data_IF_152122725628
#
_entry.id   IF_152122725628
#
_cell.length_a   1.000
_cell.length_b   1.000
_cell.length_c   1.000
_cell.angle_alpha   90.00
_cell.angle_beta   90.00
_cell.angle_gamma   90.00
#
_symmetry.space_group_name_H-M   'P 1'
#
loop_
_entity.id
_entity.type
_entity.pdbx_description
1 polymer ?
#
# COMPACT_ATOMS: atom_id res chain seq x y z
N UNK A 1 -4.80 35.17 -0.71
CA UNK A 1 -5.31 34.66 0.23
C UNK A 1 -5.65 35.29 1.26
N UNK A 2 -6.34 34.79 1.98
CA UNK A 2 -7.06 35.82 3.07
C UNK A 2 -7.11 35.43 4.73
N UNK A 3 -6.39 36.15 5.82
CA UNK A 3 -6.42 35.76 6.65
C UNK A 3 -6.84 36.68 7.87
N UNK A 4 -7.45 36.08 8.68
CA UNK A 4 -8.33 37.21 9.80
C UNK A 4 -7.32 36.86 11.08
N UNK A 5 -6.72 38.57 11.57
CA UNK A 5 -6.26 38.82 12.57
C UNK A 5 -6.61 40.21 12.95
N UNK A 6 -7.60 40.43 14.81
CA UNK A 6 -7.96 40.93 14.98
C UNK A 6 -9.27 41.95 13.93
N UNK A 7 -10.00 41.03 13.11
CA UNK A 7 -11.17 41.59 12.43
C UNK A 7 -10.71 42.13 11.16
N UNK A 8 -9.64 42.43 10.91
CA UNK A 8 -8.98 42.66 9.85
C UNK A 8 -8.79 41.80 9.22
N UNK A 9 -8.96 41.75 7.49
CA UNK A 9 -8.61 41.06 6.54
C UNK A 9 -7.41 41.83 5.79
N UNK A 10 -6.78 41.02 5.66
CA UNK A 10 -5.10 41.59 4.40
C UNK A 10 -5.42 40.30 3.73
N UNK A 11 -5.18 41.27 2.08
CA UNK A 11 -5.50 40.52 1.30
C UNK A 11 -3.73 40.64 0.73
N UNK A 12 -3.54 39.30 -0.06
CA UNK A 12 -2.12 39.43 -0.84
C UNK A 12 -2.74 38.87 -2.38
N UNK A 13 -2.16 39.36 -3.07
CA UNK A 13 -2.06 39.09 -4.40
C UNK A 13 -0.83 38.66 -4.92
N UNK A 14 -1.03 37.46 -4.62
CA UNK A 14 -0.07 36.41 -4.32
C UNK A 14 -0.24 35.07 -4.90
N UNK A 15 0.77 34.29 -5.11
CA UNK A 15 0.51 32.53 -5.70
C UNK A 15 0.21 32.37 -4.08
N UNK A 16 -1.32 31.86 -4.43
CA UNK A 16 -1.65 31.08 -3.02
C UNK A 16 -1.10 29.90 -2.58
N UNK A 17 -1.16 28.93 -3.64
CA UNK A 17 -0.16 27.65 -3.88
C UNK A 17 1.03 27.61 -2.88
N UNK A 18 1.94 28.42 -3.29
CA UNK A 18 3.27 28.56 -2.68
C UNK A 18 3.21 29.38 -1.48
N UNK A 19 2.47 30.18 -1.13
CA UNK A 19 2.07 30.67 0.19
C UNK A 19 1.72 29.84 1.29
N UNK A 20 1.26 28.36 0.91
CA UNK A 20 1.37 27.10 1.72
C UNK A 20 2.70 26.69 2.68
N UNK A 21 3.86 26.51 1.36
CA UNK A 21 5.39 26.67 2.10
C UNK A 21 5.81 27.57 2.80
N UNK A 22 5.51 29.28 2.27
CA UNK A 22 6.19 30.06 3.37
C UNK A 22 5.43 29.68 4.60
N UNK A 23 4.65 29.36 5.11
CA UNK A 23 3.84 28.83 6.31
C UNK A 23 4.68 28.16 6.76
N UNK A 24 4.59 27.17 6.10
CA UNK A 24 5.20 25.55 6.53
C UNK A 24 6.67 26.57 7.06
N UNK A 25 7.05 26.96 6.28
CA UNK A 25 8.42 27.18 6.99
C UNK A 25 8.80 27.86 8.37
N UNK A 26 7.45 28.96 8.35
CA UNK A 26 7.06 29.89 9.60
C UNK A 26 7.13 28.36 10.99
N UNK A 27 6.39 27.33 10.57
CA UNK A 27 5.64 26.80 11.57
C UNK A 27 6.70 25.34 11.89
N UNK A 28 8.14 24.98 11.23
CA UNK A 28 8.93 24.24 10.96
C UNK A 28 10.25 24.21 11.25
N UNK A 29 10.31 25.76 10.42
CA UNK A 29 11.72 26.25 10.31
C UNK A 29 12.67 25.48 9.23
N UNK A 30 12.14 24.81 8.12
CA UNK A 30 11.93 23.88 7.20
C UNK A 30 11.65 24.34 6.04
N UNK A 31 12.42 24.58 5.19
CA UNK A 31 12.04 25.40 3.97
C UNK A 31 11.55 23.87 2.93
N UNK A 32 10.32 23.77 2.29
CA UNK A 32 9.90 22.82 1.78
C UNK A 32 9.62 22.93 -0.03
N UNK A 33 10.41 22.66 -0.96
CA UNK A 33 10.05 23.13 -2.46
C UNK A 33 9.07 22.12 -3.02
N UNK A 34 7.86 22.23 -3.69
CA UNK A 34 7.41 21.28 -5.00
C UNK A 34 8.17 21.06 -6.20
N UNK A 35 7.98 20.28 -6.60
CA UNK A 35 8.72 19.54 -7.59
C UNK A 35 8.36 20.28 -8.81
N UNK A 36 9.45 20.80 -9.47
CA UNK A 36 9.06 21.75 -10.40
C UNK A 36 8.60 23.06 -10.34
N UNK A 37 8.22 23.05 -9.53
CA UNK A 37 7.84 24.84 -9.23
C UNK A 37 9.13 25.72 -8.29
N UNK A 38 10.12 25.22 -8.45
CA UNK A 38 11.77 26.33 -7.86
C UNK A 38 11.42 27.55 -8.36
N UNK A 39 10.74 28.00 -9.59
CA UNK A 39 10.93 29.38 -9.59
C UNK A 39 9.87 30.08 -9.17
N UNK A 40 8.60 29.15 -8.99
CA UNK A 40 7.78 30.12 -8.55
C UNK A 40 7.92 30.56 -6.91
N UNK A 41 8.53 29.24 -6.22
CA UNK A 41 8.90 29.42 -4.74
C UNK A 41 9.80 30.45 -4.53
N UNK A 42 11.10 30.28 -4.95
CA UNK A 42 11.62 31.30 -5.47
C UNK A 42 11.52 32.68 -5.21
N UNK A 43 10.40 32.91 -6.09
CA UNK A 43 9.81 34.49 -6.31
C UNK A 43 9.10 34.82 -4.92
N UNK A 44 8.37 33.87 -4.59
CA UNK A 44 7.59 33.87 -2.99
C UNK A 44 8.87 34.08 -2.33
N UNK A 45 9.75 33.46 -2.02
CA UNK A 45 10.30 33.32 -0.81
C UNK A 45 11.65 34.72 -0.67
N UNK A 46 12.20 35.40 -2.00
CA UNK A 46 12.39 36.77 -2.21
C UNK A 46 11.74 38.00 -1.65
N UNK A 47 9.69 37.70 -2.16
CA UNK A 47 9.01 38.76 -1.74
C UNK A 47 8.71 38.74 -0.72
N UNK A 48 9.08 37.56 0.04
CA UNK A 48 8.49 37.50 1.67
C UNK A 48 9.79 37.89 2.20
N UNK A 49 11.07 38.20 1.74
CA UNK A 49 12.55 38.31 2.49
C UNK A 49 12.70 37.07 3.20
N UNK A 50 12.40 36.49 3.16
CA UNK A 50 12.78 34.82 3.63
C UNK A 50 14.05 34.37 2.84
N UNK A 51 15.26 34.69 3.84
CA UNK A 51 16.49 33.98 3.28
C UNK A 51 16.99 32.81 3.64
N UNK A 52 17.16 31.91 2.28
CA UNK A 52 17.55 30.77 1.52
C UNK A 52 18.85 30.12 0.91
N UNK A 53 19.36 29.11 1.33
CA UNK A 53 20.42 28.21 0.78
C UNK A 53 19.98 27.88 -0.82
N UNK A 54 20.29 28.00 -1.55
CA UNK A 54 20.14 27.33 -2.88
C UNK A 54 20.69 26.09 -3.54
N UNK A 55 21.72 25.69 -2.03
CA UNK A 55 22.49 24.91 -2.24
C UNK A 55 21.45 23.18 -1.31
N UNK A 56 20.74 23.95 -0.42
CA UNK A 56 19.77 23.38 0.65
C UNK A 56 18.32 22.83 -0.30
N UNK A 57 18.17 23.40 -1.01
CA UNK A 57 17.00 23.32 -1.95
C UNK A 57 17.58 22.47 -3.44
N UNK A 58 18.65 22.68 -3.57
CA UNK A 58 19.33 21.24 -4.52
C UNK A 58 19.40 20.37 -4.36
N UNK A 59 19.50 19.95 -2.16
CA UNK A 59 19.93 19.07 -1.45
C UNK A 59 18.54 17.85 -1.64
N UNK A 60 17.67 19.01 -1.18
CA UNK A 60 16.40 18.91 -0.98
C UNK A 60 15.71 18.18 -2.64
N UNK A 61 15.97 18.96 -3.58
CA UNK A 61 15.57 18.20 -4.97
C UNK A 61 16.40 16.56 -4.81
N UNK A 62 17.72 16.60 -4.53
CA UNK A 62 18.35 15.14 -4.77
C UNK A 62 17.77 14.13 -3.70
N UNK A 63 17.63 14.61 -2.82
CA UNK A 63 16.72 13.50 -1.45
C UNK A 63 15.37 12.80 -2.10
N UNK A 64 14.64 14.05 -2.38
CA UNK A 64 13.20 13.69 -3.34
C UNK A 64 13.50 12.39 -4.92
N UNK A 65 14.33 12.55 -5.33
CA UNK A 65 14.93 11.80 -6.46
C UNK A 65 14.79 10.29 -5.68
N UNK A 66 15.80 10.17 -4.78
CA UNK A 66 16.29 9.10 -4.01
C UNK A 66 14.91 8.57 -3.48
N UNK A 67 14.08 9.70 -2.65
CA UNK A 67 12.65 9.14 -2.14
C UNK A 67 11.84 8.34 -2.86
N UNK A 68 11.73 8.98 -4.02
CA UNK A 68 10.67 8.55 -4.82
C UNK A 68 11.49 7.02 -5.77
N UNK A 69 13.00 6.65 -6.04
CA UNK A 69 13.14 5.58 -6.54
C UNK A 69 12.94 4.38 -5.52
N UNK A 70 13.41 4.94 -4.40
CA UNK A 70 12.69 3.66 -2.96
C UNK A 70 11.13 3.93 -2.56
N UNK A 71 10.02 4.20 -3.31
CA UNK A 71 8.95 4.27 -3.46
C UNK A 71 8.19 3.40 -4.31
N UNK A 72 8.80 4.25 -5.25
CA UNK A 72 8.93 2.69 -6.68
C UNK A 72 9.58 1.41 -6.51
N UNK A 73 10.40 1.46 -5.52
CA UNK A 73 10.73 0.09 -5.36
C UNK A 73 9.57 -1.04 -4.39
N UNK A 74 9.11 0.14 -3.29
CA UNK A 74 8.16 -0.71 -2.18
C UNK A 74 7.11 -0.91 -2.95
N UNK A 75 6.50 0.10 -4.07
CA UNK A 75 5.46 -0.49 -4.60
C UNK A 75 5.15 -1.52 -5.60
N UNK A 76 6.33 -2.00 -6.31
CA UNK A 76 6.56 -3.03 -6.92
C UNK A 76 6.73 -3.93 -5.67
N UNK A 77 7.40 -4.26 -5.07
CA UNK A 77 6.94 -5.24 -3.60
C UNK A 77 5.62 -5.87 -3.63
N UNK A 78 5.13 -4.48 -2.69
CA UNK A 78 3.52 -5.16 -2.85
C UNK A 78 3.33 -5.10 -3.87
N UNK A 79 2.92 -5.34 -5.06
CA UNK A 79 2.26 -5.45 -6.52
C UNK A 79 2.63 -6.99 -6.57
N UNK A 80 3.84 -7.35 -6.43
CA UNK A 80 4.59 -9.05 -6.67
C UNK A 80 3.87 -9.43 -5.33
N UNK A 81 3.89 -9.12 -4.36
CA UNK A 81 2.94 -9.91 -3.09
C UNK A 81 1.36 -10.22 -3.61
N UNK A 82 1.04 -8.84 -3.89
CA UNK A 82 -0.85 -8.54 -4.19
C UNK A 82 -1.00 -10.14 -5.41
N UNK A 83 -0.03 -9.84 -6.16
CA UNK A 83 -0.09 -11.13 -7.20
C UNK A 83 0.65 -12.27 -7.01
N UNK A 84 1.34 -13.19 -5.97
CA UNK A 84 1.76 -14.23 -5.27
C UNK A 84 2.88 -14.50 -5.59
N UNK A 85 3.62 -13.27 -6.21
CA UNK A 85 5.30 -13.41 -6.99
C UNK A 85 6.15 -12.96 -5.34
N UNK A 86 7.16 -13.69 -5.71
CA UNK A 86 8.22 -13.66 -4.66
C UNK A 86 9.44 -13.57 -5.01
N UNK A 87 9.83 -13.31 -6.01
CA UNK A 87 11.33 -12.60 -6.20
C UNK A 87 11.02 -11.60 -7.58
N UNK A 88 11.64 -10.67 -7.62
CA UNK A 88 11.62 -9.56 -8.81
C UNK A 88 13.05 -9.35 -9.03
N UNK A 89 13.02 -9.58 -10.42
CA UNK A 89 14.44 -9.24 -11.35
C UNK A 89 14.79 -7.82 -12.00
N UNK A 90 15.62 -6.89 -11.67
CA UNK A 90 15.66 -5.58 -12.69
C UNK A 90 16.78 -5.92 -12.88
N UNK A 91 17.20 -4.87 -14.29
CA UNK A 91 18.44 -4.78 -14.91
C UNK A 91 18.06 -3.30 -15.14
N UNK A 92 19.16 -2.74 -14.54
CA UNK A 92 19.44 -1.10 -14.28
C UNK A 92 20.72 -0.69 -14.61
N UNK A 93 20.25 -0.02 -16.00
CA UNK A 93 21.57 0.87 -17.28
C UNK A 93 21.51 2.12 -17.29
N UNK A 94 22.71 2.67 -17.15
CA UNK A 94 22.32 4.19 -17.94
C UNK A 94 21.66 4.72 -18.66
N UNK A 95 21.22 3.69 -19.39
CA UNK A 95 19.82 3.34 -20.78
C UNK A 95 19.03 3.23 -20.26
N UNK A 96 18.57 3.22 -19.16
CA UNK A 96 17.38 3.08 -18.78
C UNK A 96 17.08 1.51 -17.44
N UNK A 97 16.15 1.38 -16.90
CA UNK A 97 15.47 -0.12 -16.29
C UNK A 97 14.75 -0.54 -16.93
N UNK A 98 15.01 -1.84 -16.93
CA UNK A 98 14.46 -3.14 -17.33
C UNK A 98 14.20 -4.01 -16.61
N UNK A 99 12.55 -5.29 -16.74
CA UNK A 99 12.62 -5.90 -16.01
C UNK A 99 12.21 -7.00 -16.45
N UNK A 100 12.63 -8.49 -16.07
CA UNK A 100 11.88 -9.70 -16.79
C UNK A 100 10.76 -10.35 -17.12
N UNK A 101 10.12 -10.06 -16.21
CA UNK A 101 8.64 -9.76 -16.31
C UNK A 101 7.92 -8.66 -15.96
N UNK A 102 7.59 -8.05 -17.49
CA UNK A 102 7.16 -6.68 -18.08
C UNK A 102 5.38 -6.93 -17.68
N UNK A 103 4.80 -7.51 -17.36
CA UNK A 103 3.37 -7.59 -17.03
C UNK A 103 3.09 -7.25 -15.61
N UNK A 104 4.24 -7.38 -14.91
CA UNK A 104 3.81 -6.72 -13.13
C UNK A 104 4.50 -5.17 -13.11
N UNK A 105 5.10 -5.02 -14.12
CA UNK A 105 5.57 -3.31 -14.72
C UNK A 105 4.86 -3.02 -14.13
N UNK A 106 4.66 -2.08 -13.24
CA UNK A 106 3.36 -0.84 -12.87
C UNK A 106 4.28 0.15 -14.17
N UNK A 107 2.97 0.98 -14.22
CA UNK A 107 3.77 2.18 -15.20
C UNK A 107 4.88 3.08 -13.96
N UNK A 108 5.07 3.06 -13.19
CA UNK A 108 5.98 2.79 -11.99
C UNK A 108 7.42 3.90 -12.47
N UNK A 109 7.78 3.18 -13.36
CA UNK A 109 8.48 3.69 -13.99
C UNK A 109 8.78 4.55 -15.54
N UNK A 110 7.09 4.72 -15.78
CA UNK A 110 7.71 5.46 -17.06
C UNK A 110 7.67 6.82 -16.70
N UNK A 111 8.16 7.30 -15.37
CA UNK A 111 8.62 8.71 -15.50
C UNK A 111 9.92 8.92 -15.87
N UNK A 112 9.91 9.81 -16.93
CA UNK A 112 11.36 9.60 -17.14
C UNK A 112 12.45 10.47 -16.71
N UNK A 113 11.94 11.29 -15.40
CA UNK A 113 12.67 11.40 -15.04
C UNK A 113 13.71 10.64 -13.45
N UNK A 114 12.35 9.57 -13.63
CA UNK A 114 13.23 8.37 -12.55
C UNK A 114 14.26 7.94 -13.35
N UNK A 115 14.09 7.40 -14.67
CA UNK A 115 15.12 6.51 -15.51
C UNK A 115 16.05 6.97 -15.31
N UNK A 116 16.20 8.23 -15.45
CA UNK A 116 17.49 9.45 -15.76
C UNK A 116 18.67 9.00 -14.49
N UNK A 117 17.88 9.12 -13.39
CA UNK A 117 19.03 9.11 -12.47
C UNK A 117 18.79 7.81 -11.29
N UNK A 118 17.94 6.45 -11.61
CA UNK A 118 18.66 5.67 -11.33
C UNK A 118 19.30 5.24 -11.03
N UNK A 119 20.20 4.70 -12.47
CA UNK A 119 21.25 4.65 -12.03
C UNK A 119 22.94 5.29 -11.25
N UNK A 120 22.51 6.66 -11.41
CA UNK A 120 23.29 7.32 -10.58
C UNK A 120 22.96 7.40 -8.79
N UNK A 121 21.93 6.95 -8.89
CA UNK A 121 21.24 6.38 -7.40
C UNK A 121 21.75 5.48 -6.86
N UNK A 122 22.05 4.69 -7.66
CA UNK A 122 22.00 3.11 -7.18
C UNK A 122 23.61 3.18 -7.25
N UNK A 123 24.68 3.87 -8.03
CA UNK A 123 26.52 3.81 -7.89
C UNK A 123 26.14 4.18 -6.49
N UNK A 124 25.68 5.50 -6.03
CA UNK A 124 25.99 5.90 -4.38
C UNK A 124 25.15 5.58 -3.52
N UNK A 125 24.03 5.26 -3.66
CA UNK A 125 23.47 4.61 -2.47
C UNK A 125 22.87 3.37 -2.27
N UNK A 126 22.94 2.21 -3.24
CA UNK A 126 22.96 1.03 -3.26
C UNK A 126 22.70 -0.07 -1.99
N UNK A 127 24.18 0.30 -1.40
CA UNK A 127 24.20 0.01 0.09
C UNK A 127 22.80 0.09 1.17
N UNK A 128 22.90 1.87 1.21
CA UNK A 128 21.96 2.33 2.21
C UNK A 128 20.37 1.75 1.78
N UNK A 129 19.90 2.28 0.27
CA UNK A 129 18.60 1.41 -0.15
C UNK A 129 18.24 0.34 0.04
N UNK A 130 19.38 -0.80 -0.11
CA UNK A 130 19.32 -2.07 -0.08
C UNK A 130 18.94 -2.27 1.49
N UNK A 131 19.75 -1.94 2.60
CA UNK A 131 20.00 -1.93 4.02
C UNK A 131 17.94 -1.82 4.35
N UNK A 132 17.58 -0.16 3.80
CA UNK A 132 16.29 0.07 4.02
C UNK A 132 15.08 -0.57 3.42
N UNK A 133 15.08 -0.80 2.73
CA UNK A 133 14.04 -1.58 1.63
C UNK A 133 14.26 -2.90 2.48
N UNK A 134 15.46 -4.03 3.30
CA UNK A 134 15.13 -5.30 3.85
C UNK A 134 14.65 -4.81 5.59
N UNK A 135 15.34 -3.76 5.98
CA UNK A 135 14.34 -3.25 7.30
C UNK A 135 12.66 -2.84 7.37
N UNK A 136 12.06 -2.20 5.95
CA UNK A 136 10.91 -2.05 5.33
C UNK A 136 10.49 -2.79 5.11
N UNK A 137 10.51 -4.49 4.82
CA UNK A 137 9.90 -5.51 4.26
C UNK A 137 10.39 -6.16 5.61
N UNK A 138 11.17 -6.34 7.06
CA UNK A 138 11.63 -7.45 7.31
C UNK A 138 10.66 -8.80 7.95
N UNK A 139 9.38 -8.41 8.02
CA UNK A 139 7.75 -9.60 8.04
C UNK A 139 8.02 -10.83 7.33
N UNK A 140 8.74 -10.02 5.43
CA UNK A 140 8.70 -10.89 4.56
C UNK A 140 9.98 -11.63 4.78
N UNK A 141 10.66 -11.13 5.24
CA UNK A 141 12.42 -11.87 5.06
C UNK A 141 12.78 -11.68 4.12
N UNK A 142 12.69 -10.28 3.43
CA UNK A 142 13.38 -9.52 1.96
C UNK A 142 14.96 -10.22 2.09
N UNK A 143 15.38 -10.03 1.06
CA UNK A 143 16.70 -10.21 0.36
C UNK A 143 16.84 -9.23 -0.27
N UNK A 144 17.81 -8.21 -0.41
CA UNK A 144 18.52 -7.77 -1.19
C UNK A 144 20.02 -8.24 -1.84
N UNK A 145 20.06 -8.26 -2.80
CA UNK A 145 21.35 -8.33 -3.75
C UNK A 145 21.01 -7.15 -5.14
N UNK A 146 22.18 -7.19 -5.38
CA UNK A 146 23.00 -5.88 -6.43
C UNK A 146 24.15 -6.81 -7.09
N UNK A 147 23.98 -7.32 -8.29
CA UNK A 147 25.44 -7.37 -9.20
C UNK A 147 25.62 -6.49 -10.20
N UNK A 148 27.44 -6.17 -10.11
CA UNK A 148 27.53 -5.34 -11.26
C UNK A 148 27.13 -6.29 -12.53
N UNK A 149 26.89 -5.59 -13.85
CA UNK A 149 25.98 -6.55 -14.84
C UNK A 149 27.09 -5.25 -16.26
N UNK A 150 27.43 -5.93 -17.28
CA UNK A 150 28.02 -5.67 -18.25
C UNK A 150 28.02 -3.72 -18.72
N UNK A 151 26.88 -3.35 -18.09
CA UNK A 151 26.42 -1.90 -18.74
C UNK A 151 25.58 -1.44 -17.60
N UNK A 152 25.62 -2.09 -16.36
CA UNK A 152 24.37 -1.43 -15.09
C UNK A 152 24.54 -2.51 -14.20
N UNK A 153 23.45 -2.98 -13.55
CA UNK A 153 23.55 -3.64 -12.22
C UNK A 153 22.38 -4.54 -12.22
N UNK A 154 22.69 -5.78 -12.36
CA UNK A 154 21.44 -6.96 -11.87
C UNK A 154 20.76 -6.42 -10.22
N UNK A 155 19.80 -6.17 -10.20
CA UNK A 155 18.94 -6.50 -8.55
C UNK A 155 18.08 -7.76 -8.70
N UNK A 156 18.48 -8.52 -7.96
CA UNK A 156 17.85 -9.83 -7.19
C UNK A 156 16.70 -9.36 -5.76
N UNK A 157 15.48 -9.17 -5.96
CA UNK A 157 14.85 -9.03 -4.91
C UNK A 157 14.10 -10.26 -4.58
N UNK A 158 14.42 -10.64 -3.29
CA UNK A 158 13.70 -12.22 -2.92
C UNK A 158 12.75 -11.95 -1.55
N UNK A 159 11.26 -12.34 -1.27
CA UNK A 159 11.06 -12.61 -0.44
C UNK A 159 9.75 -13.82 0.14
N UNK A 160 9.35 -14.00 0.97
CA UNK A 160 8.13 -14.64 1.31
C UNK A 160 6.82 -14.56 1.23
N UNK A 161 6.01 -15.27 0.46
CA UNK A 161 4.55 -14.69 0.56
C UNK A 161 3.76 -16.02 1.53
N UNK A 162 4.48 -16.86 2.20
CA UNK A 162 3.92 -17.50 3.21
C UNK A 162 4.27 -16.73 4.73
N UNK A 163 5.51 -15.81 4.40
CA UNK A 163 5.37 -15.05 5.86
C UNK A 163 3.95 -13.80 5.83
N UNK A 164 3.86 -13.72 4.48
CA UNK A 164 2.93 -12.36 4.39
C UNK A 164 1.09 -12.99 5.10
N UNK A 165 1.11 -14.25 4.98
CA UNK A 165 0.17 -15.15 5.76
C UNK A 165 -0.18 -15.59 6.93
N UNK A 166 1.19 -15.55 7.81
CA UNK A 166 1.43 -15.53 9.19
C UNK A 166 1.05 -14.36 9.93
N UNK A 167 1.66 -13.37 8.89
CA UNK A 167 1.51 -11.91 9.49
C UNK A 167 0.16 -11.67 10.08
N UNK A 168 -0.91 -12.27 9.09
CA UNK A 168 -2.32 -12.01 9.28
C UNK A 168 -3.16 -12.57 10.69
N UNK A 169 -2.80 -13.77 10.86
CA UNK A 169 -2.88 -14.42 12.10
C UNK A 169 -2.75 -13.87 13.49
N UNK A 170 -1.02 -12.68 13.65
CA UNK A 170 -0.75 -12.08 14.54
C UNK A 170 -1.48 -10.57 14.71
N UNK A 171 -2.15 -10.22 13.75
CA UNK A 171 -2.91 -9.03 13.70
C UNK A 171 -4.80 -8.93 14.02
N UNK A 172 -4.98 -10.14 14.27
CA UNK A 172 -6.78 -10.56 14.54
C UNK A 172 -6.50 -10.82 16.11
N UNK A 173 -5.77 -10.24 16.89
CA UNK A 173 -5.95 -10.01 18.52
C UNK A 173 -6.59 -8.59 18.67
N UNK A 174 -7.66 -7.84 17.99
CA UNK A 174 -8.17 -6.68 17.82
C UNK A 174 -9.78 -7.25 17.86
N UNK A 175 -10.55 -8.64 18.04
CA UNK A 175 -11.79 -8.79 18.08
C UNK A 175 -12.97 -7.22 18.85
N UNK A 176 -13.58 -6.90 17.51
CA UNK A 176 -14.87 -5.62 18.16
C UNK A 176 -15.57 -5.95 19.60
N UNK A 177 -14.49 -5.06 20.39
CA UNK A 177 -15.39 -4.38 21.27
C UNK A 177 -16.90 -4.14 20.75
N UNK A 178 -18.18 -4.58 20.84
CA UNK A 178 -19.27 -3.69 20.45
C UNK A 178 -19.75 -4.09 22.08
N UNK A 179 -19.75 -2.65 22.87
CA UNK A 179 -20.21 -2.83 24.28
C UNK A 179 -21.67 -2.07 23.99
N UNK A 180 -22.63 -2.19 24.70
CA UNK A 180 -23.90 -2.35 24.59
C UNK A 180 -24.20 -0.67 25.08
N UNK A 181 -25.51 -0.23 24.73
CA UNK A 181 -26.27 1.19 24.61
C UNK A 181 -25.69 1.82 25.99
N UNK A 182 -24.81 2.52 26.08
CA UNK A 182 -24.77 3.65 26.78
C UNK A 182 -24.64 5.14 25.82
N UNK A 183 -24.89 6.19 26.13
CA UNK A 183 -25.31 7.06 25.32
C UNK A 183 -23.73 7.80 25.33
N UNK A 184 -23.50 7.50 24.04
CA UNK A 184 -22.08 7.36 23.45
C UNK A 184 -21.68 9.31 23.59
N UNK A 185 -20.60 9.09 24.18
CA UNK A 185 -20.02 10.55 24.38
C UNK A 185 -19.65 11.30 23.29
N UNK A 186 -19.96 12.33 22.38
CA UNK A 186 -19.87 12.62 21.53
C UNK A 186 -18.50 13.74 22.10
N UNK A 187 -17.87 13.82 21.07
CA UNK A 187 -16.60 14.70 21.03
C UNK A 187 -16.28 14.99 19.86
N UNK A 188 -15.84 16.82 20.36
CA UNK A 188 -15.41 17.74 19.02
C UNK A 188 -13.94 17.61 19.03
N UNK A 189 -13.11 17.30 18.06
CA UNK A 189 -11.63 17.73 18.14
C UNK A 189 -11.54 18.86 17.31
N UNK A 190 -10.85 20.08 17.27
CA UNK A 190 -11.06 21.32 16.33
C UNK A 190 -9.15 21.46 16.45
N UNK A 191 -8.96 20.77 15.28
CA UNK A 191 -7.95 20.83 14.68
C UNK A 191 -7.41 22.15 13.38
N UNK A 192 -6.28 22.97 14.15
CA UNK A 192 -6.04 23.80 13.29
C UNK A 192 -7.12 25.08 12.72
N UNK A 193 -8.33 24.69 13.19
CA UNK A 193 -9.85 25.88 13.13
C UNK A 193 -10.79 24.95 12.37
N UNK A 194 -10.23 23.21 12.16
CA UNK A 194 -11.35 22.62 11.23
C UNK A 194 -11.48 21.75 12.33
N UNK A 195 -12.97 21.16 12.61
CA UNK A 195 -13.34 20.52 13.95
C UNK A 195 -14.65 18.79 13.19
N UNK A 196 -13.43 18.25 13.96
CA UNK A 196 -13.58 16.55 13.66
C UNK A 196 -14.41 16.44 14.55
N UNK A 197 -15.64 15.51 14.62
CA UNK A 197 -16.68 14.79 15.41
C UNK A 197 -16.79 13.80 15.30
N UNK A 198 -16.43 13.13 15.96
CA UNK A 198 -16.26 11.70 16.75
C UNK A 198 -16.94 10.48 18.03
N UNK A 199 -17.11 9.58 18.61
CA UNK A 199 -16.85 9.27 19.97
C UNK A 199 -16.50 8.77 20.74
N UNK A 200 -16.25 8.88 22.05
CA UNK A 200 -15.26 8.60 23.21
C UNK A 200 -14.70 6.84 22.81
N UNK A 201 -15.38 6.19 22.14
CA UNK A 201 -15.20 4.58 22.47
C UNK A 201 -14.38 4.81 21.33
N UNK A 202 -14.26 5.27 20.06
CA UNK A 202 -13.31 4.80 18.92
C UNK A 202 -12.09 5.51 19.13
N UNK A 203 -12.09 6.51 20.14
CA UNK A 203 -10.57 7.18 20.55
C UNK A 203 -9.54 6.26 21.50
N UNK A 204 -10.47 5.93 22.15
CA UNK A 204 -10.50 4.92 23.42
C UNK A 204 -10.14 3.56 22.93
N UNK A 205 -10.45 3.04 21.99
CA UNK A 205 -10.49 1.69 21.28
C UNK A 205 -8.47 1.46 21.13
N UNK A 206 -8.25 2.64 21.09
CA UNK A 206 -6.68 2.66 20.09
C UNK A 206 -5.99 3.41 21.83
N UNK A 207 -6.12 2.60 23.16
CA UNK A 207 -5.39 2.90 24.30
C UNK A 207 -4.03 3.33 24.24
N UNK A 208 -3.03 3.03 23.42
CA UNK A 208 -1.81 3.86 23.57
C UNK A 208 -1.48 5.02 23.10
N UNK A 209 -2.57 5.48 22.61
CA UNK A 209 -1.57 6.58 21.49
C UNK A 209 -2.42 7.64 22.23
N UNK A 210 -1.95 9.30 21.72
CA UNK A 210 -2.30 10.52 22.81
C UNK A 210 -3.53 10.29 23.08
N UNK A 211 -4.58 10.29 21.68
CA UNK A 211 -6.10 11.09 22.32
C UNK A 211 -6.56 9.41 22.93
N UNK A 212 -6.09 8.26 22.60
CA UNK A 212 -6.85 7.04 23.60
C UNK A 212 -6.76 7.07 24.78
N UNK A 213 -5.27 7.53 25.41
CA UNK A 213 -4.86 8.09 26.15
C UNK A 213 -5.71 9.14 27.21
N UNK A 214 -5.56 10.30 26.19
CA UNK A 214 -6.39 11.79 26.71
C UNK A 214 -7.73 11.25 27.53
N UNK A 215 -8.78 10.71 26.14
CA UNK A 215 -10.13 10.11 26.63
C UNK A 215 -10.27 8.68 27.71
N UNK A 216 -9.24 8.24 27.99
CA UNK A 216 -10.07 7.18 28.90
C UNK A 216 -10.64 7.67 30.24
N UNK A 217 -11.54 7.23 30.99
CA UNK A 217 -12.10 7.49 32.61
C UNK A 217 -10.77 7.91 33.72
N UNK A 218 -9.96 7.34 33.61
CA UNK A 218 -9.17 7.72 34.62
C UNK A 218 -8.23 8.99 35.02
N UNK A 219 -8.81 9.59 33.43
CA UNK A 219 -7.49 10.74 32.49
C UNK A 219 -9.12 12.24 32.55
N UNK A 220 -10.19 11.89 32.95
CA UNK A 220 -10.47 12.65 33.13
C UNK A 220 -10.41 13.87 33.53
N UNK A 221 -9.67 14.31 35.05
CA UNK A 221 -8.98 15.31 35.06
C UNK A 221 -8.03 16.26 33.68
N UNK A 222 -7.37 15.59 32.86
CA UNK A 222 -6.46 16.28 31.87
C UNK A 222 -7.71 16.86 30.60
N UNK A 223 -9.06 16.68 30.67
CA UNK A 223 -10.17 17.02 29.92
C UNK A 223 -10.14 18.76 30.22
N UNK A 224 -9.81 19.56 29.16
CA UNK A 224 -10.01 20.92 29.62
C UNK A 224 -11.23 21.31 27.88
N UNK A 225 -12.26 20.87 27.89
CA UNK A 225 -12.94 21.00 26.98
C UNK A 225 -13.42 22.55 26.80
N UNK A 226 -13.64 23.60 25.60
CA UNK A 226 -14.56 24.54 25.49
C UNK A 226 -15.99 23.79 24.88
N UNK A 227 -16.80 25.05 25.13
CA UNK A 227 -17.99 24.04 25.62
C UNK A 227 -18.66 22.79 26.35
N UNK A 228 -17.82 22.40 26.83
CA UNK A 228 -18.34 21.04 27.56
C UNK A 228 -17.91 20.26 26.51
N UNK A 229 -17.37 19.56 24.92
CA UNK A 229 -16.81 18.96 24.34
C UNK A 229 -15.79 18.95 23.39
N UNK A 230 -15.56 20.19 23.26
CA UNK A 230 -14.80 20.76 22.07
C UNK A 230 -13.26 21.15 22.83
N UNK A 231 -11.97 20.42 22.32
CA UNK A 231 -10.94 19.72 22.51
C UNK A 231 -10.18 20.95 21.47
N UNK A 232 -9.15 22.11 21.37
CA UNK A 232 -8.61 22.49 20.33
C UNK A 232 -7.08 22.02 20.42
N UNK A 233 -6.39 21.93 19.06
CA UNK A 233 -5.49 21.25 18.45
C UNK A 233 -4.83 22.03 17.85
N UNK A 234 -3.73 22.66 17.99
CA UNK A 234 -2.99 23.67 17.15
C UNK A 234 -1.94 23.09 16.42
N UNK A 235 -2.32 21.96 15.22
CA UNK A 235 -1.96 21.06 14.38
C UNK A 235 -2.68 21.02 12.80
N UNK A 236 -2.26 20.46 12.02
CA UNK A 236 -2.00 20.67 10.22
C UNK A 236 -3.69 19.38 10.68
N UNK A 237 -4.33 20.23 10.28
CA UNK A 237 -6.03 20.19 10.29
C UNK A 237 -6.45 18.76 9.11
N UNK A 238 -5.33 18.90 7.81
CA UNK A 238 -5.63 18.06 6.65
C UNK A 238 -5.01 17.12 6.65
N UNK A 239 -3.63 16.75 7.01
CA UNK A 239 -2.85 15.27 7.92
C UNK A 239 -3.35 14.30 8.82
N UNK A 240 -4.52 15.62 9.90
CA UNK A 240 -5.25 15.06 11.32
C UNK A 240 -6.07 14.15 10.64
N UNK A 241 -7.19 14.41 9.25
CA UNK A 241 -7.96 13.62 8.55
C UNK A 241 -7.55 11.91 8.37
N UNK A 242 -6.24 11.64 7.74
CA UNK A 242 -5.77 10.48 8.39
C UNK A 242 -5.52 10.14 9.52
N UNK A 243 -4.79 10.73 10.29
CA UNK A 243 -4.75 10.27 12.17
C UNK A 243 -6.16 10.07 12.85
N UNK A 244 -7.71 10.36 12.06
CA UNK A 244 -8.51 10.06 12.29
C UNK A 244 -9.47 9.06 11.80
N UNK A 245 -8.55 8.32 10.58
CA UNK A 245 -9.17 7.10 9.98
C UNK A 245 -8.12 6.02 10.68
N UNK A 246 -7.39 6.27 11.00
CA UNK A 246 -6.38 5.19 12.16
C UNK A 246 -7.29 5.18 13.50
N UNK A 247 -7.73 5.66 14.03
CA UNK A 247 -8.48 5.70 15.17
C UNK A 247 -9.90 4.57 14.77
N UNK A 248 -10.51 5.14 13.63
CA UNK A 248 -11.71 4.21 13.46
C UNK A 248 -11.73 2.86 12.67
N UNK A 249 -10.54 2.72 11.80
CA UNK A 249 -10.37 1.31 11.57
C UNK A 249 -9.08 0.91 11.94
N UNK A 250 -8.33 1.47 12.89
CA UNK A 250 -6.75 0.73 13.11
C UNK A 250 -5.71 0.54 12.11
N UNK A 251 -6.38 1.03 11.15
CA UNK A 251 -5.14 1.48 9.94
C UNK A 251 -4.46 2.77 9.32
N UNK A 252 -3.84 2.85 8.44
CA UNK A 252 -3.46 4.38 8.06
C UNK A 252 -3.61 3.94 6.43
N UNK A 253 -3.99 4.65 5.33
CA UNK A 253 -4.15 4.26 4.61
C UNK A 253 -3.27 4.24 3.60
N UNK A 254 -3.27 3.37 2.60
CA UNK A 254 -2.00 3.41 1.66
C UNK A 254 -1.20 4.46 0.89
N UNK A 255 -2.77 5.00 0.31
CA UNK A 255 -2.97 6.26 -0.83
C UNK A 255 -1.78 7.53 -0.12
N UNK A 256 -1.58 7.45 1.23
CA UNK A 256 -1.01 8.80 1.81
C UNK A 256 0.59 8.45 1.29
N UNK A 257 0.85 7.24 1.14
CA UNK A 257 2.14 7.02 0.79
C UNK A 257 2.48 7.63 -0.89
N UNK A 258 1.11 7.46 -1.44
CA UNK A 258 1.55 8.32 -2.87
C UNK A 258 2.08 9.38 -2.88
N UNK A 259 1.63 9.96 -1.58
CA UNK A 259 1.75 11.46 -1.59
C UNK A 259 3.34 12.02 -1.74
N UNK A 260 3.06 13.00 -1.93
CA UNK A 260 4.71 14.03 -1.98
C UNK A 260 5.26 13.93 -0.75
N UNK A 261 6.53 13.79 -0.92
CA UNK A 261 7.62 13.76 0.70
C UNK A 261 7.04 14.65 1.77
N UNK A 262 6.38 15.95 1.36
CA UNK A 262 6.30 16.77 1.93
C UNK A 262 4.81 16.14 2.83
N UNK A 263 3.90 15.69 2.20
CA UNK A 263 2.87 14.96 2.87
C UNK A 263 3.09 13.83 3.58
N UNK A 264 4.04 13.22 3.68
CA UNK A 264 4.74 11.51 4.20
C UNK A 264 5.12 12.24 5.70
N UNK A 265 6.29 13.35 5.33
CA UNK A 265 7.03 13.57 6.80
C UNK A 265 6.10 14.45 7.93
N UNK A 266 5.22 15.67 6.62
CA UNK A 266 3.87 16.00 7.82
C UNK A 266 2.71 14.76 8.64
N UNK A 267 2.98 13.89 8.02
CA UNK A 267 2.47 12.25 8.17
C UNK A 267 2.97 11.96 9.64
N UNK A 268 4.31 11.81 9.35
CA UNK A 268 5.32 11.43 10.31
C UNK A 268 5.45 12.30 11.62
N UNK A 269 5.44 13.58 11.54
CA UNK A 269 5.24 14.53 12.64
C UNK A 269 3.65 14.31 13.36
N UNK A 270 3.10 14.47 12.50
CA UNK A 270 1.77 14.27 13.33
C UNK A 270 1.17 12.74 14.14
N UNK A 271 2.20 11.38 13.46
CA UNK A 271 2.06 10.62 14.08
C UNK A 271 2.51 10.23 15.15
N UNK A 272 4.06 10.68 15.14
CA UNK A 272 4.85 10.92 16.78
C UNK A 272 4.32 12.37 18.02
N UNK A 273 3.17 13.22 17.57
CA UNK A 273 2.57 13.93 18.30
C UNK A 273 1.31 13.16 18.90
N UNK A 274 0.54 12.82 17.82
CA UNK A 274 -0.58 11.75 18.77
C UNK A 274 0.08 10.59 19.05
N UNK A 275 1.67 9.98 19.07
CA UNK A 275 1.85 8.84 19.55
C UNK A 275 1.40 7.47 19.70
N UNK A 276 0.99 7.51 18.15
CA UNK A 276 0.49 6.59 16.82
C UNK A 276 1.56 5.40 17.10
N UNK A 277 1.50 4.56 17.53
CA UNK A 277 2.77 3.32 17.02
C UNK A 277 2.83 2.69 15.87
N UNK A 278 3.76 3.35 15.10
CA UNK A 278 3.57 2.83 13.53
C UNK A 278 4.95 1.86 13.52
N UNK A 279 4.25 0.55 13.01
CA UNK A 279 5.69 -0.05 12.35
C UNK A 279 5.63 -0.18 10.60
N UNK A 280 6.49 0.94 10.36
CA UNK A 280 6.64 0.62 8.92
C UNK A 280 6.77 -0.30 8.29
N UNK A 281 6.54 -1.69 8.73
CA UNK A 281 7.16 -3.35 8.03
C UNK A 281 5.86 -3.23 8.00
N UNK A 282 5.24 -3.23 9.12
CA UNK A 282 3.88 -3.85 9.59
C UNK A 282 2.75 -2.93 8.66
N UNK A 283 2.79 -1.73 7.84
CA UNK A 283 1.88 -1.43 7.34
C UNK A 283 1.94 -1.58 5.63
N UNK A 284 3.65 -1.87 5.34
CA UNK A 284 3.83 -2.58 3.77
C UNK A 284 3.24 -3.64 3.82
N UNK A 285 2.70 -5.19 4.69
CA UNK A 285 2.98 -6.22 4.82
C UNK A 285 1.29 -6.77 5.10
N UNK A 286 0.68 -5.28 5.69
CA UNK A 286 -0.86 -5.15 5.88
C UNK A 286 -1.27 -5.08 4.40
N UNK A 287 -0.75 -3.81 3.54
CA UNK A 287 -1.44 -3.67 2.11
C UNK A 287 -0.95 -4.65 1.36
N UNK A 288 -0.15 -5.24 0.99
CA UNK A 288 0.54 -6.46 0.40
C UNK A 288 -0.86 -7.90 0.71
N UNK A 289 -0.54 -8.02 1.89
CA UNK A 289 -2.05 -8.82 2.42
C UNK A 289 -3.59 -8.53 1.75
N UNK A 290 -3.86 -7.40 2.28
CA UNK A 290 -5.04 -6.51 1.15
C UNK A 290 -5.28 -6.80 0.26
N UNK A 291 -4.35 -6.57 -1.12
CA UNK A 291 -4.39 -6.44 -2.33
C UNK A 291 -4.16 -8.15 -2.64
N UNK A 292 -3.32 -9.15 -2.18
CA UNK A 292 -3.54 -10.00 -2.37
C UNK A 292 -4.56 -10.84 -1.51
N UNK A 293 -5.53 -9.99 -0.62
CA UNK A 293 -6.81 -11.16 -0.56
C UNK A 293 -7.93 -10.56 -1.48
N UNK A 294 -7.54 -9.55 -2.12
CA UNK A 294 -8.41 -9.00 -2.98
C UNK A 294 -8.56 -10.16 -4.17
N UNK A 295 -6.85 -10.23 -4.91
CA UNK A 295 -6.44 -11.16 -6.10
C UNK A 295 -7.29 -12.20 -5.76
N UNK A 296 -7.01 -12.55 -4.68
CA UNK A 296 -7.31 -14.19 -4.21
C UNK A 296 -9.18 -13.98 -4.33
N UNK A 297 -9.89 -13.32 -3.85
CA UNK A 297 -11.35 -13.02 -4.34
C UNK A 297 -11.74 -13.45 -5.58
N UNK A 298 -10.95 -12.33 -6.24
CA UNK A 298 -10.79 -12.09 -7.59
C UNK A 298 -11.12 -13.50 -8.68
N UNK A 299 -9.74 -14.17 -8.32
CA UNK A 299 -9.53 -15.45 -8.32
C UNK A 299 -10.50 -16.77 -8.59
N UNK A 300 -11.37 -16.60 -6.85
CA UNK A 300 -12.31 -17.43 -6.26
C UNK A 300 -13.70 -16.89 -7.73
N UNK A 301 -14.04 -16.01 -7.63
CA UNK A 301 -14.98 -15.54 -8.66
C UNK A 301 -14.98 -16.04 -10.00
N UNK A 302 -13.73 -15.63 -10.93
CA UNK A 302 -13.16 -16.68 -12.03
C UNK A 302 -13.55 -18.05 -12.12
N UNK A 303 -13.08 -18.91 -11.42
CA UNK A 303 -13.60 -20.34 -11.18
C UNK A 303 -15.02 -20.80 -10.89
N UNK A 304 -15.53 -19.71 -10.01
CA UNK A 304 -17.31 -19.59 -10.08
C UNK A 304 -17.88 -19.35 -11.47
N UNK A 305 -17.45 -18.39 -12.00
CA UNK A 305 -17.72 -17.84 -13.31
C UNK A 305 -17.44 -19.03 -14.46
N UNK A 306 -16.37 -19.50 -14.43
CA UNK A 306 -16.04 -20.75 -15.37
C UNK A 306 -16.66 -22.04 -14.81
N UNK A 307 -17.14 -22.70 -14.01
CA UNK A 307 -18.30 -23.71 -13.56
C UNK A 307 -19.34 -23.01 -14.18
N UNK A 308 -20.02 -21.95 -13.86
CA UNK A 308 -21.34 -21.83 -14.67
C UNK A 308 -21.52 -21.82 -15.85
N UNK A 309 -20.16 -20.63 -16.70
CA UNK A 309 -20.37 -21.53 -18.21
C UNK A 309 -20.03 -22.68 -18.70
N UNK A 310 -19.89 -23.76 -17.80
CA UNK A 310 -19.47 -24.91 -18.10
C UNK A 310 -20.99 -25.56 -18.38
N UNK A 311 -21.91 -25.33 -17.32
CA UNK A 311 -23.32 -25.64 -16.74
C UNK A 311 -24.48 -25.16 -17.59
N UNK A 312 -24.08 -23.83 -18.12
CA UNK A 312 -24.75 -23.01 -19.32
C UNK A 312 -24.52 -24.20 -20.56
N UNK A 313 -23.27 -24.60 -20.73
CA UNK A 313 -22.91 -25.41 -22.14
C UNK A 313 -23.47 -27.03 -21.67
N UNK A 314 -23.95 -27.21 -20.47
CA UNK A 314 -24.30 -28.56 -19.89
C UNK A 314 -23.42 -30.10 -19.92
N UNK A 315 -22.17 -29.05 -19.84
CA UNK A 315 -20.61 -29.65 -19.27
C UNK A 315 -20.68 -30.29 -17.98
N UNK A 316 -20.44 -31.06 -17.76
CA UNK A 316 -20.43 -31.67 -16.21
C UNK A 316 -18.72 -31.73 -15.78
N UNK A 317 -17.36 -31.32 -16.36
CA UNK A 317 -16.32 -32.04 -16.43
C UNK A 317 -15.44 -30.81 -16.97
N UNK A 318 -14.77 -30.80 -16.00
CA UNK A 318 -13.61 -28.88 -16.20
C UNK A 318 -11.83 -29.71 -16.41
N UNK A 319 -11.17 -29.42 -17.18
CA UNK A 319 -9.67 -29.86 -17.08
C UNK A 319 -9.17 -28.15 -17.17
N UNK A 320 -7.67 -28.14 -16.12
CA UNK A 320 -7.06 -27.26 -16.43
C UNK A 320 -5.79 -27.57 -16.32
N UNK A 321 -4.99 -27.18 -17.19
CA UNK A 321 -3.41 -27.30 -17.02
C UNK A 321 -2.93 -25.45 -17.05
N UNK A 322 -1.87 -25.66 -15.35
CA UNK A 322 -1.85 -24.26 -15.37
C UNK A 322 0.06 -24.34 -15.44
N UNK A 323 0.80 -23.37 -15.98
CA UNK A 323 1.92 -23.60 -15.77
C UNK A 323 2.60 -21.85 -15.66
N UNK A 324 3.65 -21.74 -14.78
CA UNK A 324 4.24 -20.16 -15.32
C UNK A 324 3.79 -19.17 -15.83
N UNK A 325 2.84 -18.47 -16.13
CA UNK A 325 2.47 -17.65 -17.13
C UNK A 325 1.39 -18.15 -17.98
N UNK A 326 0.78 -19.29 -17.96
CA UNK A 326 -0.33 -19.85 -18.71
C UNK A 326 -1.31 -20.98 -18.33
N UNK A 327 -2.43 -20.70 -18.63
CA UNK A 327 -3.61 -21.43 -18.23
C UNK A 327 -4.10 -22.34 -19.60
N UNK A 328 -4.47 -23.19 -19.36
CA UNK A 328 -5.23 -23.75 -20.42
C UNK A 328 -6.83 -24.46 -19.99
N UNK A 329 -7.65 -24.33 -20.28
CA UNK A 329 -9.25 -25.15 -20.09
C UNK A 329 -9.47 -26.19 -21.04
N UNK A 330 -9.62 -27.57 -20.97
CA UNK A 330 -10.20 -28.57 -21.82
C UNK A 330 -9.05 -28.60 -23.12
N UNK A 331 -7.77 -28.50 -22.66
CA UNK A 331 -7.11 -28.05 -23.77
C UNK A 331 -7.05 -27.31 -24.93
N UNK A 332 -8.13 -26.28 -24.70
CA UNK A 332 -8.08 -25.27 -25.15
C UNK A 332 -7.59 -24.04 -24.87
N UNK A 333 -7.57 -22.81 -25.36
CA UNK A 333 -7.33 -21.28 -25.06
C UNK A 333 -8.53 -21.04 -24.06
N UNK A 334 -8.28 -20.81 -22.56
CA UNK A 334 -8.92 -20.39 -21.82
C UNK A 334 -10.28 -19.21 -22.15
N UNK A 335 -11.56 -19.55 -21.22
CA UNK A 335 -12.41 -18.54 -21.29
C UNK A 335 -11.98 -17.11 -20.56
N UNK A 336 -12.25 -15.71 -21.29
CA UNK A 336 -11.66 -14.65 -20.70
C UNK A 336 -11.35 -14.28 -19.27
N UNK A 337 -12.05 -15.26 -18.65
CA UNK A 337 -12.22 -14.70 -16.84
C UNK A 337 -10.96 -15.20 -16.29
N UNK A 338 -10.51 -16.42 -16.68
CA UNK A 338 -9.69 -17.15 -16.04
C UNK A 338 -8.04 -16.49 -16.67
N UNK A 339 -8.51 -16.36 -18.06
CA UNK A 339 -6.97 -15.85 -18.86
C UNK A 339 -6.68 -14.92 -17.97
N UNK A 340 -7.24 -13.69 -17.53
CA UNK A 340 -6.07 -12.72 -16.80
C UNK A 340 -5.62 -13.12 -15.93
N UNK A 341 -5.85 -14.01 -15.21
CA UNK A 341 -4.67 -14.82 -13.83
C UNK A 341 -3.54 -15.64 -14.59
N UNK A 342 -3.50 -15.68 -15.77
CA UNK A 342 -2.48 -16.68 -16.67
C UNK A 342 -0.91 -16.34 -15.70
N UNK A 343 -0.72 -15.25 -15.19
CA UNK A 343 0.61 -14.64 -14.49
C UNK A 343 1.01 -15.38 -13.52
N UNK A 344 -0.45 -14.79 -12.30
CA UNK A 344 -0.05 -15.51 -10.93
C UNK A 344 -0.65 -16.48 -10.66
N UNK A 345 -1.77 -17.22 -11.27
CA UNK A 345 -2.64 -18.73 -11.22
C UNK A 345 -1.66 -20.19 -10.44
N UNK A 346 -0.60 -19.90 -11.14
CA UNK A 346 0.13 -20.84 -10.60
C UNK A 346 0.81 -20.76 -9.78
N UNK A 347 1.14 -19.47 -8.63
CA UNK A 347 1.19 -19.09 -7.47
C UNK A 347 -0.12 -19.15 -6.17
N UNK A 348 -0.96 -18.56 -7.25
CA UNK A 348 -2.02 -18.74 -5.65
C UNK A 348 -2.06 -20.21 -5.63
N UNK A 349 -2.51 -20.98 -6.76
CA UNK A 349 -2.93 -22.28 -6.90
C UNK A 349 -2.01 -22.86 -5.74
N UNK A 350 -0.50 -22.83 -6.20
CA UNK A 350 0.49 -23.63 -5.35
C UNK A 350 0.15 -23.02 -3.30
N UNK A 351 -0.16 -21.81 -3.34
CA UNK A 351 -0.05 -21.44 -1.95
C UNK A 351 -1.81 -21.40 -1.38
N UNK A 352 -2.64 -21.89 -2.33
CA UNK A 352 -4.44 -21.62 -1.83
C UNK A 352 -5.27 -22.86 -2.60
N UNK A 353 -4.93 -23.73 -3.10
CA UNK A 353 -5.73 -24.88 -4.00
C UNK A 353 -6.71 -25.38 -2.60
N UNK A 354 -6.32 -25.80 -1.34
CA UNK A 354 -7.42 -26.37 -0.57
C UNK A 354 -8.49 -25.39 0.03
N UNK A 355 -8.03 -24.57 -0.27
CA UNK A 355 -9.01 -23.48 0.14
C UNK A 355 -9.93 -23.17 -1.17
N UNK A 356 -9.80 -23.02 -2.23
CA UNK A 356 -10.26 -22.78 -3.20
C UNK A 356 -11.10 -24.22 -3.45
N UNK A 357 -10.80 -25.45 -3.59
CA UNK A 357 -11.41 -25.98 -4.11
C UNK A 357 -12.60 -26.70 -2.69
N UNK A 358 -12.42 -26.04 -1.48
CA UNK A 358 -13.35 -26.45 -0.32
C UNK A 358 -14.41 -25.53 0.01
N UNK A 359 -14.02 -24.21 -1.06
CA UNK A 359 -14.75 -22.90 -1.33
C UNK A 359 -16.11 -23.37 -2.34
N UNK A 360 -15.17 -23.17 -3.06
CA UNK A 360 -16.62 -23.75 -4.88
C UNK A 360 -17.18 -25.14 -4.57
N UNK A 361 -16.93 -26.70 -3.47
CA UNK A 361 -17.53 -27.49 -2.96
C UNK A 361 -18.50 -27.12 -3.00
N UNK A 362 -18.28 -26.00 -1.77
CA UNK A 362 -19.61 -25.32 -0.78
C UNK A 362 -20.91 -24.46 -1.15
N UNK A 363 -19.75 -23.73 -2.09
CA UNK A 363 -20.71 -22.23 -3.33
C UNK A 363 -22.06 -23.50 -4.11
N UNK A 364 -20.95 -24.61 -4.76
CA UNK A 364 -22.04 -25.50 -6.01
C UNK A 364 -22.26 -26.81 -5.30
N UNK A 365 -22.82 -26.89 -3.56
CA UNK A 365 -23.07 -27.76 -2.93
C UNK A 365 -24.07 -28.68 -3.69
N UNK A 366 -25.01 -28.18 -4.35
CA UNK A 366 -26.51 -28.99 -5.90
C UNK A 366 -25.78 -29.67 -6.28
N UNK A 367 -24.60 -29.29 -6.64
CA UNK A 367 -23.97 -30.11 -7.64
C UNK A 367 -23.13 -31.43 -7.61
N UNK A 368 -23.10 -31.23 -6.32
CA UNK A 368 -22.34 -32.63 -5.87
C UNK A 368 -20.49 -31.97 -6.37
N UNK A 369 -20.37 -31.26 -6.17
CA UNK A 369 -18.57 -30.87 -7.10
C UNK A 369 -17.69 -31.57 -6.17
N UNK A 370 -16.71 -32.08 -7.08
CA UNK A 370 -15.50 -32.69 -6.73
C UNK A 370 -14.54 -31.83 -7.54
N UNK A 371 -13.35 -31.56 -6.50
CA UNK A 371 -12.01 -30.48 -6.50
C UNK A 371 -10.86 -32.00 -6.56
N UNK A 372 -9.90 -32.34 -7.98
CA UNK A 372 -8.94 -32.92 -7.92
C UNK A 372 -7.65 -32.18 -8.22
N UNK A 373 -6.34 -32.28 -7.21
CA UNK A 373 -5.28 -31.49 -7.87
C UNK A 373 -4.11 -31.64 -7.70
N UNK A 374 -3.26 -32.06 -8.92
CA UNK A 374 -2.65 -33.09 -9.09
C UNK A 374 -0.96 -31.56 -9.67
N UNK A 375 -0.19 -32.49 -9.15
CA UNK A 375 1.52 -31.81 -9.24
C UNK A 375 1.89 -32.91 -10.50
N UNK A 376 2.60 -32.49 -11.40
CA UNK A 376 2.74 -33.45 -12.51
C UNK A 376 4.43 -32.30 -13.06
N UNK A 377 5.44 -32.94 -12.98
CA UNK A 377 6.71 -33.09 -13.70
C UNK A 377 6.52 -33.38 -15.18
N UNK A 378 7.31 -32.65 -16.04
CA UNK A 378 7.12 -32.74 -17.86
C UNK A 378 8.57 -32.95 -17.77
N UNK A 379 9.29 -33.88 -17.88
CA UNK A 379 10.49 -34.09 -18.45
C UNK A 379 10.64 -33.34 -20.42
N UNK A 380 10.65 -32.27 -20.88
CA UNK A 380 10.56 -31.67 -21.99
C UNK A 380 11.56 -30.95 -22.31
N UNK A 381 12.65 -30.47 -23.02
CA UNK A 381 13.75 -29.82 -22.41
C UNK A 381 14.06 -28.55 -21.04
N UNK A 382 13.70 -29.26 -20.11
CA UNK A 382 13.42 -29.39 -18.69
C UNK A 382 13.02 -30.12 -17.62
N UNK A 383 12.62 -29.70 -16.53
CA UNK A 383 12.06 -30.44 -15.62
C UNK A 383 10.74 -28.83 -15.31
N UNK A 384 9.80 -28.87 -16.12
CA UNK A 384 8.83 -28.05 -15.95
C UNK A 384 7.61 -29.07 -14.85
N UNK A 385 7.62 -27.81 -13.99
CA UNK A 385 6.56 -28.11 -13.25
C UNK A 385 5.07 -27.59 -13.53
N UNK A 386 4.30 -28.39 -13.61
CA UNK A 386 2.58 -28.32 -14.12
C UNK A 386 1.74 -28.63 -12.90
N UNK A 387 0.78 -27.99 -13.03
CA UNK A 387 -0.32 -28.12 -12.15
C UNK A 387 -1.69 -28.77 -13.30
N UNK A 388 -2.45 -29.44 -12.51
CA UNK A 388 -3.35 -30.32 -13.31
C UNK A 388 -4.79 -30.19 -12.15
N UNK A 389 -6.06 -29.61 -12.30
CA UNK A 389 -6.80 -29.62 -11.82
C UNK A 389 -8.20 -30.08 -12.78
N UNK A 390 -8.37 -30.86 -12.14
CA UNK A 390 -9.70 -31.32 -12.53
C UNK A 390 -11.34 -31.20 -11.54
N UNK A 391 -12.43 -30.78 -12.30
CA UNK A 391 -13.25 -30.33 -11.44
C UNK A 391 -14.59 -30.91 -11.81
N UNK A 392 -15.25 -31.94 -11.23
CA UNK A 392 -16.29 -32.80 -11.75
C UNK A 392 -17.44 -32.84 -11.42
N UNK A 393 -18.84 -32.51 -11.77
CA UNK A 393 -20.06 -32.22 -11.33
C UNK A 393 -21.54 -33.07 -11.80
N UNK A 394 -22.48 -33.12 -10.87
CA UNK A 394 -23.62 -33.24 -11.76
C UNK A 394 -24.68 -32.58 -12.29
N UNK A 395 -25.45 -32.90 -13.25
CA UNK A 395 -26.27 -31.49 -13.82
C UNK A 395 -27.15 -32.39 -13.76
N UNK A 396 -28.70 -32.04 -13.14
CA UNK A 396 -29.68 -32.96 -12.52
C UNK A 396 -31.02 -31.28 -12.75
N UNK A 397 -31.69 -31.53 -13.91
CA UNK A 397 -32.46 -30.55 -14.10
C UNK A 397 -34.03 -31.17 -13.90
N UNK A 398 -33.94 -30.64 -12.50
CA UNK A 398 -35.70 -30.86 -11.82
C UNK A 398 -37.20 -30.96 -12.73
#
# INVERSE_FOLDING_TARGET
>A
MRYLVNGKEYFFDRNGEMFYYILEFYRTGKLLCPIGSYIKLEKELSYFQIPFDKSELALEASTKAVDRFILCLKKLIISYCENFHDNIILYIAKSGVSMRTKNFCPLLFSDNLIERCTYQILVKLEKQIGEHLVKTFSELELMWNCEPNYSGFLITITFSIKKLFQFKNTQNSVSSLILDNISEEKIILNVGGKKYETFRSILTAQPKTLLGVMFQDRNNCMRHPVNGNEYFFDRNSEIFAYIMEFYQTGKIPWFIFDTTKIIYKQLEEELDYFQIPINKSTIFCSLALEGAASTFKQFILAFEELIIQHCENFRSEISLTIRPGSILVDDRESSLSIERFKMNAYNILIEKEKQIGYHLSKTFCKLGLEWKFEKSERKHYGIEQLLEIFISFSIRIG
#
